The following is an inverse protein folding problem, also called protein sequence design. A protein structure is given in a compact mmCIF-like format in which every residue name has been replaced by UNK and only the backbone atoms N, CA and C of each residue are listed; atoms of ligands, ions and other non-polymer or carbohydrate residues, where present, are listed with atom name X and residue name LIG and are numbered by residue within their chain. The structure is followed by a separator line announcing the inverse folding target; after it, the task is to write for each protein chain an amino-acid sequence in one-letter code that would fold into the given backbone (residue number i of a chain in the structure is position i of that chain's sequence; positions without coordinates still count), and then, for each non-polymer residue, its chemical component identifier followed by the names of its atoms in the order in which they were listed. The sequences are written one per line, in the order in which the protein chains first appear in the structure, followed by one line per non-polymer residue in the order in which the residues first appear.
data_IF_340412506867
#
_entry.id   IF_340412506867
#
_cell.length_a   1.000
_cell.length_b   1.000
_cell.length_c   1.000
_cell.angle_alpha   90.00
_cell.angle_beta   90.00
_cell.angle_gamma   90.00
#
_symmetry.space_group_name_H-M   'P 1'
#
loop_
_entity.id
_entity.type
_entity.pdbx_description
1 polymer ?
#
# COMPACT_ATOMS: atom_id res chain seq x y z
N UNK A 1 8.60 16.58 -26.52
CA UNK A 1 10.01 16.40 -26.02
C UNK A 1 10.52 15.39 -24.36
N UNK A 2 10.81 14.08 -24.97
CA UNK A 2 10.14 13.07 -23.66
C UNK A 2 11.77 12.88 -23.83
N UNK A 3 12.67 13.03 -23.00
CA UNK A 3 14.26 12.51 -22.42
C UNK A 3 14.15 12.98 -21.34
N UNK A 4 14.67 11.83 -20.19
CA UNK A 4 15.61 12.23 -18.91
C UNK A 4 15.27 12.00 -17.75
N UNK A 5 14.17 10.83 -17.41
CA UNK A 5 14.25 10.99 -16.14
C UNK A 5 14.49 9.04 -15.49
N UNK A 6 15.12 8.43 -16.34
CA UNK A 6 14.83 7.05 -16.87
C UNK A 6 16.65 6.62 -16.38
N UNK A 7 17.31 6.94 -16.25
CA UNK A 7 18.92 6.50 -15.74
C UNK A 7 19.31 6.44 -14.08
N UNK A 8 18.11 7.01 -13.63
CA UNK A 8 18.34 7.03 -11.79
C UNK A 8 17.93 5.53 -10.97
N UNK A 9 17.12 4.95 -11.48
CA UNK A 9 16.43 3.82 -11.20
C UNK A 9 17.51 2.22 -11.16
N UNK A 10 18.28 2.59 -12.42
CA UNK A 10 18.70 1.28 -13.25
C UNK A 10 20.24 1.52 -11.89
N UNK A 11 20.57 2.75 -12.01
CA UNK A 11 21.36 2.96 -10.58
C UNK A 11 21.22 2.72 -9.11
N UNK A 12 20.35 2.92 -8.94
CA UNK A 12 20.00 2.97 -7.47
C UNK A 12 19.58 1.24 -7.08
N UNK A 13 19.24 0.18 -8.10
CA UNK A 13 19.35 -1.37 -8.12
C UNK A 13 20.50 -1.94 -8.38
N UNK A 14 21.72 -1.27 -8.67
CA UNK A 14 23.05 -1.72 -8.86
C UNK A 14 23.65 -1.16 -7.28
N UNK A 15 23.02 0.19 -6.84
CA UNK A 15 23.71 0.44 -5.09
C UNK A 15 23.81 -0.61 -4.37
N UNK A 16 21.95 -0.74 -4.33
CA UNK A 16 21.14 -0.95 -3.34
C UNK A 16 21.71 -2.94 -2.94
N UNK A 17 22.70 -3.41 -3.83
CA UNK A 17 22.97 -4.96 -3.50
C UNK A 17 24.19 -4.99 -2.54
N UNK A 18 25.08 -4.07 -1.49
CA UNK A 18 25.89 -4.06 -0.72
C UNK A 18 25.47 -3.99 0.43
N UNK A 19 24.15 -3.97 0.99
CA UNK A 19 23.88 -3.87 2.38
C UNK A 19 23.26 -5.09 2.75
N UNK A 20 23.65 -6.32 2.86
CA UNK A 20 23.09 -7.72 3.21
C UNK A 20 23.43 -8.06 4.40
N UNK A 21 23.15 -7.29 5.42
CA UNK A 21 23.41 -7.56 7.08
C UNK A 21 22.12 -7.85 8.13
N UNK A 22 21.16 -7.17 7.89
CA UNK A 22 19.88 -7.58 8.68
C UNK A 22 18.34 -6.67 7.59
N UNK A 23 18.58 -6.50 6.35
CA UNK A 23 17.48 -6.34 5.47
C UNK A 23 16.43 -7.49 5.93
N UNK A 24 14.92 -6.63 6.08
CA UNK A 24 13.80 -7.56 6.27
C UNK A 24 12.94 -6.51 5.56
N UNK A 25 11.43 -7.38 4.90
CA UNK A 25 10.38 -6.93 4.52
C UNK A 25 9.65 -7.04 5.22
N UNK A 26 8.41 -5.99 5.55
CA UNK A 26 7.70 -5.53 6.08
C UNK A 26 5.88 -5.14 5.52
N UNK A 27 5.11 -5.75 6.26
CA UNK A 27 3.58 -4.99 5.65
C UNK A 27 2.66 -4.98 6.72
N UNK A 28 2.17 -3.89 6.90
CA UNK A 28 1.66 -3.25 8.47
C UNK A 28 0.22 -3.35 8.41
N UNK A 29 -0.45 -3.46 6.73
CA UNK A 29 -1.94 -3.19 6.96
C UNK A 29 -2.60 -4.45 6.03
N UNK A 30 -3.58 -5.19 6.78
CA UNK A 30 -4.10 -6.27 6.66
C UNK A 30 -4.83 -6.74 7.23
N UNK A 31 -6.16 -6.90 6.70
CA UNK A 31 -7.31 -7.50 7.40
C UNK A 31 -7.18 -8.96 7.65
N UNK A 32 -8.51 -9.25 9.22
CA UNK A 32 -8.37 -10.88 9.31
C UNK A 32 -10.08 -11.03 8.40
N UNK A 33 -10.16 -12.13 8.83
CA UNK A 33 -11.46 -13.03 8.53
C UNK A 33 -12.69 -12.30 9.18
N UNK A 34 -12.65 -11.42 9.49
CA UNK A 34 -13.67 -10.66 10.44
C UNK A 34 -13.91 -9.32 9.87
N UNK A 35 -13.15 -8.87 9.26
CA UNK A 35 -13.35 -7.35 8.23
C UNK A 35 -14.35 -7.82 6.69
N UNK A 36 -14.74 -7.07 6.92
CA UNK A 36 -16.38 -6.78 5.44
C UNK A 36 -15.39 -6.98 4.15
N UNK A 37 -15.71 -7.97 2.93
CA UNK A 37 -15.02 -8.49 2.23
C UNK A 37 -13.89 -8.91 2.18
N UNK A 38 -13.68 -9.26 2.80
CA UNK A 38 -11.83 -10.52 3.52
C UNK A 38 -12.52 -11.50 3.58
N UNK A 39 -11.33 -12.55 2.79
CA UNK A 39 -11.27 -14.19 2.74
C UNK A 39 -11.13 -14.71 4.24
N UNK A 40 -12.19 -15.31 4.34
CA UNK A 40 -12.41 -16.40 5.59
C UNK A 40 -10.46 -17.43 4.96
N UNK A 41 -9.66 -17.54 4.59
CA UNK A 41 -8.27 -17.83 4.76
C UNK A 41 -7.42 -16.53 5.38
N UNK A 42 -7.61 -15.35 5.86
CA UNK A 42 -7.25 -14.25 6.59
C UNK A 42 -7.20 -14.49 8.07
N UNK A 43 -6.57 -15.54 8.12
CA UNK A 43 -6.01 -15.98 9.42
C UNK A 43 -4.65 -16.41 9.63
N UNK A 44 -3.93 -15.94 10.85
CA UNK A 44 -2.50 -16.28 11.10
C UNK A 44 -1.68 -17.03 10.49
N UNK A 45 -2.15 -18.22 10.81
CA UNK A 45 -1.15 -19.29 10.31
C UNK A 45 -0.69 -19.08 8.70
N UNK A 46 -2.92 -18.93 7.65
CA UNK A 46 -1.99 -18.63 6.60
C UNK A 46 -1.75 -17.79 5.98
N UNK A 47 -1.63 -16.85 6.55
CA UNK A 47 -1.00 -15.43 6.68
C UNK A 47 0.81 -15.31 6.55
N UNK A 48 1.05 -16.57 7.83
CA UNK A 48 2.74 -16.77 7.78
C UNK A 48 2.88 -17.65 6.54
N UNK A 49 2.41 -18.60 6.03
CA UNK A 49 2.64 -19.52 4.75
C UNK A 49 2.63 -18.20 3.54
N UNK A 50 1.87 -17.59 3.79
CA UNK A 50 2.07 -16.55 2.29
C UNK A 50 2.99 -15.49 2.43
N UNK A 51 3.29 -15.26 3.72
CA UNK A 51 4.38 -14.23 4.23
C UNK A 51 5.80 -14.95 3.48
N UNK A 52 5.52 -16.34 4.23
CA UNK A 52 6.97 -16.66 3.78
C UNK A 52 7.11 -16.78 2.07
N UNK A 53 5.91 -17.20 1.25
CA UNK A 53 6.26 -17.87 0.17
C UNK A 53 6.60 -15.62 -0.86
N UNK A 54 6.26 -14.82 0.01
CA UNK A 54 6.76 -13.48 -0.37
C UNK A 54 7.62 -12.98 -0.13
N UNK A 55 8.04 -13.79 1.18
CA UNK A 55 9.39 -12.74 1.37
C UNK A 55 9.21 -12.01 2.85
N UNK A 56 8.22 -11.74 3.26
CA UNK A 56 8.07 -10.86 4.30
C UNK A 56 8.73 -11.47 5.79
N UNK A 57 9.38 -10.54 6.59
CA UNK A 57 9.63 -11.35 7.41
C UNK A 57 8.86 -10.36 8.88
N UNK A 58 8.13 -9.91 8.42
CA UNK A 58 7.73 -9.11 9.48
C UNK A 58 5.82 -8.52 8.94
N UNK A 59 4.90 -8.96 9.79
CA UNK A 59 3.89 -8.60 9.26
C UNK A 59 2.62 -8.09 10.62
N UNK A 60 2.00 -6.99 9.99
CA UNK A 60 0.56 -6.71 10.61
C UNK A 60 -0.35 -7.92 11.03
N UNK A 61 -0.58 -7.99 12.43
CA UNK A 61 -1.56 -8.35 13.08
C UNK A 61 -3.23 -8.32 12.64
N UNK A 62 -3.61 -7.48 11.79
CA UNK A 62 -4.84 -6.24 11.46
C UNK A 62 -5.44 -6.58 12.72
N UNK A 63 -6.27 -6.05 12.57
CA UNK A 63 -7.80 -6.06 13.12
C UNK A 63 -8.20 -6.57 14.66
N UNK A 64 -6.78 -6.50 15.81
CA UNK A 64 -7.10 -6.92 17.01
C UNK A 64 -7.80 -6.03 17.94
N UNK A 65 -8.59 -5.32 17.45
CA UNK A 65 -9.59 -4.72 18.00
C UNK A 65 -11.47 -5.52 18.34
N UNK A 66 -11.07 -6.88 17.16
CA UNK A 66 -12.05 -7.12 17.01
C UNK A 66 -12.20 -8.37 18.51
N UNK A 67 -12.80 -8.97 19.33
CA UNK A 67 -12.83 -9.63 20.12
C UNK A 67 -12.45 -10.87 20.43
N UNK A 68 -13.73 -11.52 18.66
CA UNK A 68 -13.05 -13.06 18.83
C UNK A 68 -11.27 -13.13 18.41
N UNK A 69 -11.34 -11.96 17.15
CA UNK A 69 -9.75 -12.43 16.49
C UNK A 69 -8.54 -12.06 17.67
N UNK A 70 -9.29 -10.69 18.24
CA UNK A 70 -7.36 -10.75 19.59
C UNK A 70 -7.40 -11.93 20.58
N UNK A 71 -8.86 -12.76 20.73
CA UNK A 71 -8.66 -13.69 21.67
C UNK A 71 -7.88 -15.29 20.41
N UNK A 72 -7.89 -15.32 19.31
CA UNK A 72 -7.57 -16.07 18.34
C UNK A 72 -5.73 -15.86 18.32
N UNK A 73 -5.54 -14.28 18.35
CA UNK A 73 -4.62 -13.81 18.43
C UNK A 73 -3.36 -14.29 20.15
N UNK A 74 -4.42 -14.04 21.20
CA UNK A 74 -3.74 -14.18 22.08
C UNK A 74 -3.11 -16.44 22.29
N UNK A 75 -4.40 -16.60 21.77
CA UNK A 75 -4.28 -18.44 22.05
C UNK A 75 -2.78 -18.36 20.95
N UNK A 76 -2.50 -17.57 19.92
CA UNK A 76 -2.06 -18.33 18.50
C UNK A 76 -0.76 -18.06 18.83
N UNK A 77 -0.68 -16.84 19.18
CA UNK A 77 0.68 -15.94 19.29
C UNK A 77 1.64 -15.97 21.08
N UNK A 78 3.07 -15.77 20.77
CA UNK A 78 3.73 -15.77 21.65
C UNK A 78 4.63 -14.40 21.50
N UNK A 79 4.89 -13.44 22.74
CA UNK A 79 5.59 -13.11 22.97
C UNK A 79 7.16 -13.00 22.76
N UNK A 80 7.64 -12.20 22.33
CA UNK A 80 9.48 -12.29 21.88
C UNK A 80 9.93 -11.45 22.91
N UNK A 81 9.05 -10.78 23.50
CA UNK A 81 9.87 -9.53 24.63
C UNK A 81 10.63 -8.59 23.91
N UNK A 82 10.39 -8.05 22.77
CA UNK A 82 10.80 -6.72 21.95
C UNK A 82 9.62 -5.98 21.31
N UNK A 83 8.19 -6.53 21.91
CA UNK A 83 7.21 -6.29 21.32
C UNK A 83 6.74 -6.61 20.15
N UNK A 84 7.43 -7.75 19.51
CA UNK A 84 6.59 -8.47 18.56
C UNK A 84 6.55 -9.69 18.76
N UNK A 85 5.52 -10.69 18.21
CA UNK A 85 5.02 -12.06 18.10
C UNK A 85 6.09 -12.77 17.10
N UNK A 86 5.41 -14.19 17.71
CA UNK A 86 5.61 -15.14 16.93
C UNK A 86 4.48 -16.09 16.71
N UNK A 87 4.44 -17.01 15.78
CA UNK A 87 2.90 -18.50 16.01
C UNK A 87 3.90 -19.12 17.41
N UNK A 88 2.99 -20.03 17.83
CA UNK A 88 3.39 -20.75 18.90
C UNK A 88 3.94 -22.30 18.11
N UNK A 89 2.66 -22.37 17.19
CA UNK A 89 2.77 -23.47 16.02
C UNK A 89 2.76 -23.26 14.81
N UNK A 90 3.10 -24.00 14.05
CA UNK A 90 2.82 -23.65 12.49
C UNK A 90 4.46 -23.22 12.09
N UNK A 91 4.17 -22.22 10.61
CA UNK A 91 5.16 -21.39 10.13
C UNK A 91 5.93 -20.76 10.77
N UNK A 92 7.32 -21.20 11.02
CA UNK A 92 8.27 -20.13 11.55
C UNK A 92 8.92 -19.66 10.71
N UNK A 93 9.70 -18.24 11.57
CA UNK A 93 10.83 -17.13 10.83
C UNK A 93 10.13 -16.09 10.51
N UNK A 94 8.47 -15.75 10.09
CA UNK A 94 7.72 -14.97 10.04
C UNK A 94 7.35 -14.46 11.76
N UNK A 95 7.75 -13.16 12.36
CA UNK A 95 7.11 -12.31 13.39
C UNK A 95 5.80 -11.60 12.83
N UNK A 96 4.84 -10.90 14.08
CA UNK A 96 4.14 -10.35 14.37
C UNK A 96 4.50 -9.12 14.69
N UNK A 97 3.83 -7.68 14.48
CA UNK A 97 3.10 -6.50 15.12
C UNK A 97 2.02 -6.62 15.27
N UNK A 98 1.60 -5.82 16.55
CA UNK A 98 0.13 -5.63 16.64
C UNK A 98 -0.38 -4.21 15.86
N UNK A 99 -1.18 -4.93 15.20
CA UNK A 99 -1.89 -3.53 14.13
C UNK A 99 -3.24 -3.66 14.11
N UNK A 100 -3.78 -2.71 13.87
CA UNK A 100 -5.60 -2.60 13.61
C UNK A 100 -5.75 -1.06 12.86
N UNK A 101 -7.01 -1.49 11.85
CA UNK A 101 -7.19 -0.19 11.19
C UNK A 101 -8.76 0.32 11.94
N UNK A 102 -8.98 1.60 12.02
CA UNK A 102 -10.05 2.14 12.72
C UNK A 102 -10.95 3.18 11.58
N UNK A 103 -11.88 2.86 11.88
CA UNK A 103 -12.74 3.91 10.53
C UNK A 103 -13.52 5.29 11.23
N UNK A 104 -13.32 6.45 11.02
CA UNK A 104 -14.11 7.52 11.87
C UNK A 104 -15.07 8.12 11.17
N UNK A 105 -16.29 8.51 11.29
CA UNK A 105 -16.99 9.04 10.50
C UNK A 105 -18.20 9.70 11.46
N UNK A 106 -17.70 11.39 11.07
CA UNK A 106 -18.19 12.63 11.97
C UNK A 106 -18.49 13.94 10.88
N UNK A 107 -18.99 14.25 11.52
CA UNK A 107 -19.02 15.96 10.81
C UNK A 107 -18.02 17.25 11.89
N UNK A 108 -17.28 17.64 10.44
CA UNK A 108 -16.60 18.83 11.34
C UNK A 108 -16.33 19.98 10.06
N UNK A 109 -16.64 21.19 10.20
CA UNK A 109 -16.93 22.46 9.41
C UNK A 109 -18.20 22.03 8.79
N UNK A 110 -18.71 21.30 9.30
CA UNK A 110 -20.39 21.41 8.14
C UNK A 110 -20.13 20.14 7.25
N UNK A 111 -18.87 19.66 7.05
CA UNK A 111 -18.74 18.58 6.08
C UNK A 111 -18.41 16.97 6.63
N UNK A 112 -18.94 15.83 6.22
CA UNK A 112 -18.65 14.75 6.51
C UNK A 112 -17.54 14.70 6.36
N UNK A 113 -16.86 14.32 7.50
CA UNK A 113 -15.52 13.29 7.09
C UNK A 113 -15.55 12.07 7.50
N UNK A 114 -14.75 11.01 6.65
CA UNK A 114 -14.55 9.91 6.69
C UNK A 114 -12.83 9.25 6.61
N UNK A 115 -12.54 9.01 8.24
CA UNK A 115 -11.02 8.90 7.77
C UNK A 115 -10.49 7.30 8.43
N UNK A 116 -9.73 6.45 7.96
CA UNK A 116 -9.11 5.52 8.45
C UNK A 116 -7.86 5.45 8.89
N UNK A 117 -7.65 4.90 9.89
CA UNK A 117 -6.36 5.22 10.96
C UNK A 117 -5.74 4.16 10.94
N UNK A 118 -4.65 3.53 10.84
CA UNK A 118 -4.07 2.62 11.21
C UNK A 118 -2.98 2.67 12.75
N UNK A 119 -3.38 1.46 13.43
CA UNK A 119 -2.37 2.16 14.62
C UNK A 119 -1.47 0.65 15.41
N UNK A 120 -0.70 1.37 15.56
CA UNK A 120 0.21 0.10 16.06
C UNK A 120 0.14 -0.23 17.06
N UNK A 121 -0.01 -1.31 18.61
CA UNK A 121 0.57 -1.13 19.48
C UNK A 121 1.52 -2.22 20.57
N UNK A 122 2.31 -1.45 21.13
CA UNK A 122 3.63 -2.43 21.50
C UNK A 122 3.47 -3.76 22.49
N UNK A 123 2.31 -3.88 23.09
CA UNK A 123 1.88 -4.94 23.62
C UNK A 123 0.50 -5.32 23.79
N UNK A 124 0.04 -6.82 24.05
CA UNK A 124 -1.59 -7.50 24.31
C UNK A 124 -2.25 -6.45 25.72
N UNK A 125 -1.21 -5.95 26.71
CA UNK A 125 -2.13 -4.83 27.74
C UNK A 125 -2.36 -4.10 26.99
N UNK A 126 -1.55 -3.14 26.48
CA UNK A 126 -1.97 -1.77 25.41
C UNK A 126 -2.92 -2.09 24.59
N UNK A 127 -3.00 -3.06 23.39
CA UNK A 127 -4.53 -3.56 22.76
C UNK A 127 -5.96 -3.72 23.86
N UNK A 128 -5.52 -4.58 24.98
CA UNK A 128 -6.76 -4.45 26.05
C UNK A 128 -7.23 -3.72 26.64
N UNK A 129 -6.14 -2.31 27.00
CA UNK A 129 -6.60 -1.14 26.99
C UNK A 129 -7.26 -0.34 26.17
N UNK A 130 -6.92 0.05 25.12
CA UNK A 130 -7.54 0.53 23.70
C UNK A 130 -8.92 -0.33 23.52
N UNK A 131 -8.80 -1.93 23.75
CA UNK A 131 -10.32 -2.34 23.40
C UNK A 131 -11.10 -2.17 24.12
N UNK A 132 -11.08 -1.77 25.77
CA UNK A 132 -11.54 -1.63 26.79
C UNK A 132 -12.50 -0.17 26.29
N UNK A 133 -11.38 0.88 25.92
CA UNK A 133 -11.88 2.15 25.99
C UNK A 133 -12.69 2.34 24.77
N UNK A 134 -11.96 2.00 23.69
CA UNK A 134 -13.56 1.92 22.39
C UNK A 134 -14.39 0.65 22.46
N UNK A 135 -14.65 -0.44 23.06
CA UNK A 135 -15.35 -0.71 23.23
C UNK A 135 -16.84 -0.24 24.14
N UNK A 136 -16.05 0.62 24.94
CA UNK A 136 -17.59 1.21 25.74
C UNK A 136 -17.72 2.46 24.59
N UNK A 137 -17.51 3.38 23.57
CA UNK A 137 -17.91 3.75 22.68
C UNK A 137 -18.40 3.38 21.67
N UNK A 138 -18.41 1.98 21.09
CA UNK A 138 -18.84 1.41 19.61
C UNK A 138 -18.64 -0.20 20.18
N UNK A 139 -19.46 -0.54 18.87
CA UNK A 139 -19.66 -2.21 18.70
C UNK A 139 -18.84 -2.61 18.24
N UNK A 140 -17.26 -3.34 18.97
CA UNK A 140 -16.13 -4.25 18.05
C UNK A 140 -16.05 -5.00 17.25
N UNK A 141 -17.60 -6.11 17.98
CA UNK A 141 -17.72 -7.07 16.83
C UNK A 141 -18.32 -6.88 15.75
N UNK A 142 -18.68 -5.85 15.10
CA UNK A 142 -19.30 -5.65 14.01
C UNK A 142 -18.52 -5.86 12.92
N UNK A 143 -17.17 -5.63 13.17
CA UNK A 143 -16.11 -6.01 11.66
C UNK A 143 -14.99 -5.53 12.28
N UNK A 144 -14.08 -6.28 11.61
CA UNK A 144 -12.62 -6.45 12.12
C UNK A 144 -11.71 -4.85 12.05
N UNK A 145 -12.72 -4.11 11.50
CA UNK A 145 -12.53 -2.18 11.24
C UNK A 145 -13.62 -1.84 11.66
N UNK A 146 -13.75 -1.63 13.18
CA UNK A 146 -14.55 -1.37 13.98
C UNK A 146 -14.78 0.69 13.31
N UNK A 147 -15.89 0.95 13.16
CA UNK A 147 -16.70 2.56 13.15
C UNK A 147 -17.12 3.32 13.73
N UNK A 148 -16.88 4.31 14.47
CA UNK A 148 -16.89 5.66 15.27
C UNK A 148 -17.60 6.65 14.52
N UNK A 149 -18.11 7.42 15.45
CA UNK A 149 -19.21 8.79 15.34
C UNK A 149 -18.07 9.73 15.62
N UNK A 150 -17.30 9.64 16.41
CA UNK A 150 -15.74 10.86 17.09
C UNK A 150 -14.76 10.64 16.06
N UNK A 151 -14.35 11.80 15.89
CA UNK A 151 -13.18 12.57 15.22
C UNK A 151 -11.95 11.56 15.08
N UNK A 152 -11.07 11.44 14.23
CA UNK A 152 -9.67 11.23 14.01
C UNK A 152 -8.45 11.80 14.76
N UNK A 153 -8.99 12.93 15.52
CA UNK A 153 -8.06 13.39 16.85
C UNK A 153 -8.95 12.92 18.14
N UNK A 154 -9.71 12.72 18.09
CA UNK A 154 -10.24 12.39 19.50
C UNK A 154 -9.91 10.72 19.78
N UNK A 155 -9.61 9.80 18.43
CA UNK A 155 -9.60 8.79 18.51
C UNK A 155 -7.66 8.92 18.65
N UNK A 156 -7.03 9.47 18.06
CA UNK A 156 -5.51 9.74 18.72
C UNK A 156 -5.14 10.54 20.12
N UNK A 157 -6.04 11.00 20.68
CA UNK A 157 -6.10 11.49 22.02
C UNK A 157 -6.11 10.41 22.92
N UNK A 158 -7.03 9.45 22.51
CA UNK A 158 -6.94 8.34 23.56
C UNK A 158 -6.22 7.07 23.04
N UNK A 159 -6.03 6.88 22.19
CA UNK A 159 -4.60 6.08 21.92
C UNK A 159 -3.52 6.79 22.48
N UNK A 160 -2.98 8.02 22.42
CA UNK A 160 -1.36 8.77 23.21
C UNK A 160 -1.88 8.61 24.95
N UNK A 161 -3.10 8.81 25.50
CA UNK A 161 -3.24 8.68 26.88
C UNK A 161 -3.25 7.43 27.18
N UNK A 162 -3.48 6.37 26.46
CA UNK A 162 -3.26 4.73 26.90
C UNK A 162 -1.48 4.30 26.80
N UNK A 163 -1.12 4.75 25.43
CA UNK A 163 0.50 4.59 25.68
C UNK A 163 1.08 5.84 24.00
N UNK A 164 2.17 6.10 24.69
CA UNK A 164 3.13 7.23 23.64
C UNK A 164 3.50 6.26 22.78
N UNK A 165 3.79 5.42 23.31
CA UNK A 165 4.48 4.43 21.80
C UNK A 165 3.65 3.75 20.91
N UNK A 166 2.39 3.72 20.75
CA UNK A 166 1.78 3.35 19.57
C UNK A 166 2.02 4.34 18.78
N UNK A 167 2.12 3.83 17.45
CA UNK A 167 1.75 4.75 16.01
C UNK A 167 0.35 5.12 15.79
N UNK A 168 0.38 5.96 15.45
CA UNK A 168 -1.40 6.30 14.59
C UNK A 168 -1.14 7.00 13.52
N UNK A 169 -1.35 6.56 12.15
CA UNK A 169 -0.97 7.03 10.91
C UNK A 169 -2.64 6.63 10.30
N UNK A 170 -2.25 7.78 9.68
CA UNK A 170 -3.67 8.08 8.35
C UNK A 170 -3.34 6.78 6.97
N UNK A 171 -4.35 5.98 7.21
CA UNK A 171 -4.29 5.09 6.31
C UNK A 171 -4.32 5.77 4.77
N UNK A 172 -4.29 5.01 3.97
CA UNK A 172 -4.36 4.67 2.30
C UNK A 172 -4.83 6.45 2.01
N UNK A 173 -3.66 7.32 2.28
CA UNK A 173 -4.09 8.77 2.32
C UNK A 173 -4.46 9.37 1.46
N UNK A 174 -4.80 9.13 0.11
CA UNK A 174 -5.39 9.72 -0.90
C UNK A 174 -6.82 9.06 -1.72
N UNK A 175 -7.27 8.10 -1.27
CA UNK A 175 -8.42 7.21 -1.74
C UNK A 175 -9.59 8.76 -1.32
N UNK A 176 -10.18 8.47 -2.27
CA UNK A 176 -11.45 9.33 -2.70
C UNK A 176 -12.07 9.69 -1.23
N UNK A 177 -12.93 8.48 -0.39
CA UNK A 177 -12.92 8.52 0.72
C UNK A 177 -12.36 7.56 1.66
N UNK A 178 -12.63 7.59 2.65
CA UNK A 178 -12.08 7.09 4.02
C UNK A 178 -10.64 7.46 4.07
N UNK A 179 -10.05 8.70 3.98
CA UNK A 179 -8.56 8.73 3.36
C UNK A 179 -8.42 10.38 4.14
N UNK A 180 -7.13 10.77 5.12
CA UNK A 180 -6.93 12.08 4.98
C UNK A 180 -6.64 13.07 4.18
N UNK A 181 -6.73 12.60 2.85
CA UNK A 181 -6.55 13.72 1.71
C UNK A 181 -7.72 13.82 0.61
N UNK A 182 -8.70 13.13 0.91
CA UNK A 182 -9.35 12.17 0.11
C UNK A 182 -10.46 13.22 -0.64
N UNK A 183 -10.29 13.60 -2.01
CA UNK A 183 -11.60 14.50 -2.63
C UNK A 183 -12.80 14.83 -1.79
N UNK A 184 -13.45 14.02 -1.43
CA UNK A 184 -14.79 13.72 -1.17
C UNK A 184 -15.11 13.76 0.72
N UNK A 185 -14.15 13.40 1.35
CA UNK A 185 -14.27 13.31 2.77
C UNK A 185 -12.87 13.61 3.62
N UNK A 186 -12.00 13.97 2.83
CA UNK A 186 -10.39 14.34 3.49
C UNK A 186 -10.39 15.81 4.05
N UNK A 187 -9.48 15.58 4.10
CA UNK A 187 -8.98 17.47 5.12
C UNK A 187 -7.83 17.88 3.76
N UNK A 188 -7.41 19.09 3.94
CA UNK A 188 -6.51 19.79 3.28
C UNK A 188 -5.04 19.50 3.61
N UNK A 189 -4.67 19.56 5.10
CA UNK A 189 -3.73 19.25 5.57
C UNK A 189 -4.01 18.45 7.11
N UNK A 190 -3.08 17.67 7.69
CA UNK A 190 -2.75 16.65 9.11
C UNK A 190 -3.55 18.02 10.04
N UNK A 191 -2.72 18.84 9.57
CA UNK A 191 -3.04 19.92 11.37
C UNK A 191 -4.93 20.32 11.05
N UNK A 192 -5.56 20.29 10.36
CA UNK A 192 -6.79 20.34 9.77
C UNK A 192 -7.77 19.06 10.69
N UNK A 193 -7.17 18.01 10.04
CA UNK A 193 -7.39 16.72 10.80
C UNK A 193 -7.48 16.60 12.82
N UNK A 194 -6.07 16.82 12.68
CA UNK A 194 -5.54 16.29 14.05
C UNK A 194 -4.97 17.63 15.21
N UNK A 195 -5.11 19.08 14.43
CA UNK A 195 -5.01 20.24 15.40
C UNK A 195 -3.81 20.08 16.32
N UNK A 196 -3.84 20.13 17.79
CA UNK A 196 -2.26 20.24 18.33
C UNK A 196 -2.05 18.70 18.52
N UNK A 197 -2.66 17.66 18.20
CA UNK A 197 -2.33 16.28 18.36
C UNK A 197 -1.34 16.07 16.62
N UNK A 198 -1.22 16.80 15.61
CA UNK A 198 -0.47 16.61 14.48
C UNK A 198 1.01 16.36 14.62
N UNK A 199 1.59 16.87 15.69
CA UNK A 199 2.97 16.59 16.31
C UNK A 199 3.28 15.30 16.68
N UNK A 200 2.35 14.27 16.68
CA UNK A 200 2.23 12.96 16.87
C UNK A 200 2.06 11.66 15.70
N UNK A 201 1.86 12.73 14.44
CA UNK A 201 1.56 11.60 13.57
C UNK A 201 2.95 12.14 12.72
N UNK A 202 3.02 10.72 12.57
CA UNK A 202 4.72 10.78 12.13
C UNK A 202 5.14 9.93 10.98
N UNK A 203 4.10 9.66 10.20
CA UNK A 203 3.78 8.92 9.09
C UNK A 203 2.64 8.81 8.36
N UNK A 204 2.56 8.82 7.44
CA UNK A 204 0.79 8.18 6.27
C UNK A 204 1.43 6.91 5.73
N UNK A 205 0.23 6.53 4.74
CA UNK A 205 0.10 5.13 4.03
C UNK A 205 -0.02 5.90 3.05
N UNK A 206 1.23 5.55 2.37
CA UNK A 206 0.57 5.73 0.63
C UNK A 206 -0.58 5.18 -0.32
N UNK A 207 -0.82 3.87 0.25
CA UNK A 207 -1.67 3.06 -0.10
C UNK A 207 -1.73 2.47 -1.53
N UNK A 208 -2.90 2.23 -2.64
CA UNK A 208 -2.48 1.53 -4.15
C UNK A 208 -3.15 2.82 -4.41
N UNK A 209 -3.31 3.97 -3.53
CA UNK A 209 -3.85 4.92 -4.68
C UNK A 209 -2.65 6.64 -4.93
N UNK A 210 -1.38 6.20 -4.47
CA UNK A 210 -0.34 6.91 -4.63
C UNK A 210 0.78 6.50 -3.94
N UNK A 211 1.72 7.19 -4.68
CA UNK A 211 3.03 6.73 -4.65
C UNK A 211 3.85 7.73 -3.99
N UNK A 212 5.27 8.13 -3.30
CA UNK A 212 6.24 8.56 -3.11
C UNK A 212 6.24 10.08 -3.43
N UNK A 213 6.53 9.59 -5.29
CA UNK A 213 6.41 11.02 -6.24
C UNK A 213 5.16 11.72 -5.85
N UNK A 214 3.96 11.18 -6.15
CA UNK A 214 2.57 12.24 -5.50
C UNK A 214 2.71 13.13 -4.18
N UNK A 215 3.13 12.40 -3.31
CA UNK A 215 3.35 12.94 -2.04
C UNK A 215 4.23 13.81 -1.73
N UNK A 216 5.34 13.50 -2.19
CA UNK A 216 6.58 14.78 -2.26
C UNK A 216 6.30 15.52 -2.96
N UNK A 217 5.18 15.83 -3.49
CA UNK A 217 4.28 17.29 -4.40
C UNK A 217 4.35 18.27 -2.97
N UNK A 218 3.51 17.65 -2.06
CA UNK A 218 3.57 18.47 -0.71
C UNK A 218 4.55 18.38 0.23
N UNK A 219 5.15 19.81 0.10
CA UNK A 219 5.74 19.94 1.40
C UNK A 219 5.75 19.87 2.88
N UNK A 220 4.54 20.14 3.35
CA UNK A 220 4.14 19.72 4.77
C UNK A 220 3.70 18.33 4.67
N UNK A 221 4.48 17.45 3.73
CA UNK A 221 4.91 15.92 3.95
C UNK A 221 6.31 15.84 4.18
N UNK A 222 7.29 16.55 4.08
CA UNK A 222 8.88 16.50 4.26
C UNK A 222 9.38 16.02 5.10
N UNK A 223 8.46 16.30 6.55
CA UNK A 223 8.83 15.46 7.91
C UNK A 223 8.18 13.97 7.79
N UNK A 224 6.88 13.88 7.67
CA UNK A 224 6.77 12.76 7.20
C UNK A 224 7.40 11.43 6.86
N UNK A 225 6.91 10.10 7.55
CA UNK A 225 7.32 9.04 6.81
C UNK A 225 6.34 8.20 5.85
N UNK A 226 6.46 7.84 4.64
CA UNK A 226 5.43 7.31 3.67
C UNK A 226 5.94 5.63 3.86
N UNK A 227 4.82 5.71 4.45
CA UNK A 227 4.71 3.81 4.31
C UNK A 227 3.84 3.47 3.44
N UNK A 228 3.88 1.98 2.71
CA UNK A 228 3.44 1.44 1.57
C UNK A 228 3.04 0.39 2.38
N UNK A 229 1.58 -0.30 2.37
CA UNK A 229 1.07 -1.86 3.10
C UNK A 229 0.23 -1.59 2.05
N UNK A 230 0.03 -3.15 2.31
CA UNK A 230 -1.08 -3.92 0.79
C UNK A 230 -2.39 -3.84 1.22
N UNK A 231 -3.14 -3.20 2.55
CA UNK A 231 -4.36 -3.84 3.11
C UNK A 231 -5.07 -4.92 2.15
N UNK A 232 -4.11 -5.77 2.64
CA UNK A 232 -4.60 -6.79 2.10
C UNK A 232 -5.68 -7.65 2.77
N UNK A 233 -6.70 -8.09 1.80
CA UNK A 233 -8.36 -8.82 1.99
C UNK A 233 -8.07 -10.20 1.67
N UNK A 234 -7.37 -10.41 1.09
CA UNK A 234 -6.95 -11.91 0.71
C UNK A 234 -5.38 -12.53 1.19
N UNK A 235 -4.93 -13.84 1.62
CA UNK A 235 -3.91 -14.05 1.42
C UNK A 235 -2.33 -13.73 0.43
N UNK A 236 -2.79 -13.40 -0.89
CA UNK A 236 -2.14 -13.49 -2.28
C UNK A 236 -1.92 -12.31 -2.30
N UNK A 237 -2.89 -11.12 -1.89
CA UNK A 237 -2.52 -9.93 -1.97
C UNK A 237 -1.41 -9.05 -0.71
N UNK A 238 -1.09 -10.14 -0.02
CA UNK A 238 0.28 -9.68 1.32
C UNK A 238 1.28 -9.33 0.13
N UNK A 239 2.29 -8.63 0.92
CA UNK A 239 2.73 -7.77 0.30
C UNK A 239 3.20 -7.17 -1.40
N UNK A 240 1.90 -6.50 -1.97
CA UNK A 240 1.74 -5.96 -3.23
C UNK A 240 1.99 -4.32 -3.04
N UNK A 241 2.13 -4.08 -1.76
CA UNK A 241 2.84 -2.71 -0.83
C UNK A 241 3.22 -3.24 0.07
N UNK A 242 5.06 -3.10 0.31
CA UNK A 242 5.94 -3.37 1.50
C UNK A 242 6.49 -2.04 2.02
N UNK A 243 7.50 -2.12 2.89
CA UNK A 243 8.25 -1.57 3.18
C UNK A 243 9.32 -2.61 3.62
N UNK A 244 10.63 -1.55 3.08
CA UNK A 244 12.33 -2.54 2.95
C UNK A 244 13.33 -2.24 4.11
N UNK A 245 12.89 -2.48 5.64
CA UNK A 245 14.34 -2.11 6.64
C UNK A 245 15.40 -2.69 6.65
N UNK A 246 16.48 -2.38 6.96
CA UNK A 246 17.90 -2.49 7.51
C UNK A 246 17.75 -2.61 9.11
N UNK A 247 18.07 -3.62 10.03
CA UNK A 247 17.74 -3.29 11.24
C UNK A 247 17.35 -4.58 12.02
N UNK A 248 17.10 -4.36 13.54
CA UNK A 248 16.53 -5.54 14.43
C UNK A 248 15.38 -5.74 14.48
N UNK A 249 14.47 -6.86 14.19
CA UNK A 249 13.27 -7.42 14.07
C UNK A 249 13.34 -6.68 15.73
N UNK A 250 12.23 -5.56 15.94
CA UNK A 250 12.14 -4.93 17.53
C UNK A 250 11.07 -3.74 17.50
N UNK A 251 10.46 -3.73 18.10
CA UNK A 251 8.78 -2.81 17.80
C UNK A 251 9.52 -0.86 18.21
N UNK A 252 10.45 -1.18 18.95
CA UNK A 252 10.88 0.61 19.40
C UNK A 252 11.88 0.97 18.47
N UNK A 253 12.97 0.08 17.96
CA UNK A 253 13.35 0.47 16.61
C UNK A 253 12.64 0.88 15.35
N UNK A 254 11.67 -0.31 15.00
CA UNK A 254 10.58 -0.04 14.37
C UNK A 254 9.89 1.56 14.20
N UNK A 255 9.28 1.38 15.69
CA UNK A 255 8.54 2.94 16.09
C UNK A 255 9.79 3.95 15.51
N UNK A 256 10.88 4.30 15.96
CA UNK A 256 11.77 4.99 16.27
C UNK A 256 12.07 5.66 14.82
N UNK A 257 12.39 4.69 14.23
CA UNK A 257 12.82 4.37 12.71
C UNK A 257 11.80 5.33 12.29
N UNK A 258 10.35 4.77 12.22
CA UNK A 258 9.10 5.58 11.70
C UNK A 258 9.01 7.00 11.60
N UNK A 259 9.08 7.45 13.43
CA UNK A 259 9.10 8.44 14.00
C UNK A 259 9.92 9.33 13.64
N UNK A 260 11.26 9.15 13.32
CA UNK A 260 12.22 9.89 12.55
C UNK A 260 12.45 9.95 11.07
N UNK A 261 11.76 9.20 10.37
CA UNK A 261 12.29 9.22 9.31
C UNK A 261 13.18 8.48 8.86
N UNK A 262 14.02 7.26 9.44
CA UNK A 262 15.71 7.23 9.45
C UNK A 262 15.23 6.28 8.21
N UNK A 263 15.96 7.03 7.36
CA UNK A 263 16.38 6.60 5.85
C UNK A 263 17.51 5.53 5.59
N UNK A 264 18.41 5.43 6.92
CA UNK A 264 19.07 4.44 6.85
C UNK A 264 18.81 3.15 6.98
N UNK A 265 17.66 3.34 7.47
CA UNK A 265 16.82 1.82 8.35
C UNK A 265 15.39 1.91 7.63
N UNK A 266 15.26 2.89 7.06
CA UNK A 266 13.72 2.70 5.97
C UNK A 266 14.73 2.33 4.89
N UNK A 267 14.54 1.39 4.15
CA UNK A 267 15.75 1.95 2.74
C UNK A 267 15.05 1.85 1.25
N UNK A 268 13.75 1.73 1.66
CA UNK A 268 12.29 1.95 0.15
C UNK A 268 10.89 1.50 0.57
N UNK A 269 10.51 1.86 -0.40
CA UNK A 269 9.37 1.30 0.08
C UNK A 269 8.91 0.57 -1.35
N UNK A 270 8.13 -0.51 -1.28
CA UNK A 270 7.52 -1.63 -2.53
C UNK A 270 6.07 -0.90 -2.40
N UNK A 271 5.96 -0.10 -4.04
CA UNK A 271 4.41 0.29 -3.74
C UNK A 271 4.16 -0.56 -5.41
N UNK A 272 2.61 -0.28 -5.17
CA UNK A 272 1.95 -0.30 -6.34
C UNK A 272 1.71 0.79 -7.35
N UNK A 273 1.75 0.39 -8.89
CA UNK A 273 1.16 1.72 -9.52
C UNK A 273 -0.06 2.03 -9.13
N UNK A 274 0.24 2.96 -8.81
CA UNK A 274 -1.73 3.57 -8.38
C UNK A 274 -2.22 3.97 -10.15
N UNK A 275 -1.46 4.05 -10.85
CA UNK A 275 -2.46 4.36 -12.21
C UNK A 275 -3.21 3.20 -12.50
N UNK A 276 -3.08 1.83 -11.89
CA UNK A 276 -4.14 0.97 -12.08
C UNK A 276 -5.16 1.45 -11.48
N UNK A 277 -5.37 2.32 -10.02
CA UNK A 277 -6.53 2.47 -9.49
C UNK A 277 -7.51 2.92 -10.17
N UNK A 278 -8.80 2.71 -9.77
CA UNK A 278 -10.13 2.88 -10.59
C UNK A 278 -10.42 4.68 -11.05
N UNK A 279 -9.82 5.33 -10.01
CA UNK A 279 -10.09 7.07 -9.79
C UNK A 279 -8.40 7.77 -9.69
N UNK A 280 -7.92 6.99 -10.54
CA UNK A 280 -5.96 7.77 -10.57
C UNK A 280 -6.11 9.20 -11.66
N UNK A 281 -7.07 8.79 -12.77
CA UNK A 281 -6.97 10.19 -13.76
C UNK A 281 -8.46 10.81 -13.37
N UNK A 282 -8.44 12.00 -13.86
CA UNK A 282 -10.01 12.56 -14.26
C UNK A 282 -10.75 11.80 -15.36
N UNK A 283 -11.60 11.31 -15.69
CA UNK A 283 -12.89 10.99 -16.59
C UNK A 283 -14.19 10.87 -16.62
N UNK A 284 -14.43 10.26 -17.65
CA UNK A 284 -16.03 10.23 -17.62
C UNK A 284 -15.96 8.61 -18.89
N UNK A 285 -16.16 7.66 -18.10
CA UNK A 285 -16.36 6.00 -18.41
C UNK A 285 -17.28 5.90 -19.80
N UNK A 286 -18.16 6.94 -20.06
CA UNK A 286 -19.21 6.62 -20.94
C UNK A 286 -18.83 7.27 -22.35
N UNK A 287 -17.88 8.10 -22.50
CA UNK A 287 -17.64 8.74 -23.64
C UNK A 287 -16.10 8.82 -23.89
N UNK A 288 -14.93 7.60 -23.18
CA UNK A 288 -14.27 7.35 -23.04
C UNK A 288 -12.85 8.16 -22.99
N UNK A 289 -13.64 9.32 -22.21
CA UNK A 289 -12.98 10.81 -21.80
C UNK A 289 -11.85 10.16 -20.38
N UNK A 290 -10.38 10.39 -20.47
CA UNK A 290 -9.26 10.09 -19.58
C UNK A 290 -8.40 11.39 -19.89
N UNK A 291 -8.33 12.39 -18.66
CA UNK A 291 -7.93 13.76 -18.72
C UNK A 291 -6.76 13.38 -17.43
N UNK A 292 -5.83 14.11 -17.91
CA UNK A 292 -4.97 15.01 -16.90
C UNK A 292 -5.52 15.73 -15.72
N UNK A 293 -5.18 16.00 -14.67
CA UNK A 293 -5.97 17.51 -14.11
C UNK A 293 -5.38 18.64 -15.00
N UNK A 294 -4.09 19.08 -15.49
CA UNK A 294 -4.06 19.92 -16.36
C UNK A 294 -5.46 19.83 -17.72
N UNK A 295 -5.51 18.90 -18.20
CA UNK A 295 -6.54 18.93 -19.33
C UNK A 295 -8.06 19.10 -18.94
N UNK A 296 -7.86 18.35 -17.52
CA UNK A 296 -9.56 18.51 -17.04
C UNK A 296 -9.83 19.79 -16.78
N UNK A 297 -8.72 20.85 -16.01
CA UNK A 297 -8.68 22.55 -15.90
C UNK A 297 -8.99 22.94 -17.51
N UNK A 298 -8.31 22.60 -18.45
CA UNK A 298 -8.21 23.20 -19.40
C UNK A 298 -10.03 23.49 -20.56
N UNK A 299 -10.06 21.98 -20.42
CA UNK A 299 -12.04 21.73 -20.01
C UNK A 299 -12.84 22.53 -19.33
N UNK A 300 -12.71 22.90 -18.52
CA UNK A 300 -13.56 23.72 -17.75
C UNK A 300 -14.22 22.83 -16.56
N UNK A 301 -13.37 21.15 -16.36
CA UNK A 301 -13.94 20.37 -16.26
C UNK A 301 -15.23 19.95 -16.46
N UNK A 302 -15.70 19.96 -17.70
CA UNK A 302 -16.55 19.25 -18.59
C UNK A 302 -15.62 18.11 -19.79
N UNK A 303 -16.63 17.10 -19.86
CA UNK A 303 -15.97 15.94 -21.26
C UNK A 303 -16.70 16.58 -22.06
N UNK A 304 -15.77 16.71 -23.45
CA UNK A 304 -15.52 17.31 -24.45
C UNK A 304 -16.41 17.37 -25.55
N UNK A 305 -17.18 15.89 -25.37
CA UNK A 305 -18.62 15.41 -25.81
C UNK A 305 -19.29 15.56 -25.49
N UNK A 306 -19.68 15.30 -24.39
CA UNK A 306 -21.02 15.35 -23.42
C UNK A 306 -21.29 16.35 -23.03
N UNK A 307 -20.71 17.42 -22.72
CA UNK A 307 -20.83 18.70 -21.71
C UNK A 307 -20.71 18.31 -20.56
N UNK A 308 -20.72 16.73 -19.93
CA UNK A 308 -21.05 16.63 -18.61
C UNK A 308 -19.51 16.60 -17.63
N UNK A 309 -20.39 17.19 -16.17
CA UNK A 309 -18.86 17.12 -15.37
C UNK A 309 -18.05 15.67 -15.55
N UNK A 310 -16.91 15.59 -15.46
CA UNK A 310 -16.29 14.79 -15.29
C UNK A 310 -16.55 14.41 -13.70
N UNK A 311 -15.63 12.80 -13.40
CA UNK A 311 -15.20 12.13 -12.37
C UNK A 311 -13.58 12.62 -12.01
N UNK A 312 -13.60 13.32 -11.07
CA UNK A 312 -12.46 14.03 -10.79
C UNK A 312 -11.25 12.93 -10.25
N UNK A 313 -10.16 12.46 -10.38
CA UNK A 313 -9.34 11.26 -10.08
C UNK A 313 -8.15 12.44 -8.52
N UNK A 314 -7.18 10.64 -8.44
CA UNK A 314 -6.81 11.21 -7.15
C UNK A 314 -5.42 12.64 -7.66
N UNK A 315 -4.62 12.20 -8.66
CA UNK A 315 -3.64 13.22 -9.85
C UNK A 315 -4.57 14.44 -9.51
N UNK A 316 -5.61 14.62 -9.59
CA UNK A 316 -6.35 16.49 -9.88
C UNK A 316 -6.56 16.58 -8.16
N UNK A 317 -6.82 15.44 -7.34
CA UNK A 317 -6.48 15.96 -5.33
C UNK A 317 -4.73 16.25 -5.37
N UNK A 318 -4.21 15.32 -5.70
CA UNK A 318 -2.72 16.01 -5.43
C UNK A 318 -2.51 17.11 -6.20
N UNK A 319 -2.97 17.42 -7.42
CA UNK A 319 -2.50 18.92 -8.01
C UNK A 319 -3.27 20.03 -7.24
N UNK A 320 -4.65 20.07 -6.88
CA UNK A 320 -4.93 21.09 -6.05
C UNK A 320 -4.14 21.35 -4.39
N UNK A 321 -3.58 20.21 -4.26
CA UNK A 321 -2.61 20.67 -2.94
C UNK A 321 -1.21 20.61 -2.98
N UNK A 322 -1.06 20.21 -3.86
CA UNK A 322 0.54 20.58 -4.14
C UNK A 322 0.87 22.27 -4.27
N UNK A 323 2.21 21.85 -3.35
CA UNK A 323 3.34 23.42 -3.82
C UNK A 323 4.57 23.25 -4.28
N UNK A 324 4.63 22.10 -5.17
CA UNK A 324 5.88 21.67 -5.80
C UNK A 324 5.33 20.99 -6.97
N UNK A 325 6.09 20.97 -8.00
CA UNK A 325 5.99 20.87 -9.40
C UNK A 325 6.31 19.09 -9.54
N UNK A 326 5.47 18.44 -10.28
CA UNK A 326 6.00 16.61 -10.79
C UNK A 326 7.42 16.63 -10.79
N UNK A 327 7.88 14.88 -10.27
CA UNK A 327 9.26 15.14 -10.82
C UNK A 327 10.39 15.68 -9.07
N UNK A 328 9.66 16.41 -8.56
CA UNK A 328 10.57 17.19 -7.55
C UNK A 328 10.59 15.93 -5.89
N UNK A 329 11.99 15.93 -5.92
CA UNK A 329 12.40 15.09 -5.00
C UNK A 329 12.83 15.74 -3.73
N UNK A 330 12.78 15.30 -2.65
CA UNK A 330 12.91 16.51 -1.42
C UNK A 330 14.44 15.29 -0.81
N UNK A 331 15.38 16.10 0.17
CA UNK A 331 16.87 16.04 0.20
C UNK A 331 16.67 14.71 0.90
N UNK A 332 15.32 14.50 1.75
CA UNK A 332 15.40 13.76 2.97
C UNK A 332 14.34 12.21 2.38
N UNK A 333 14.38 12.32 0.92
CA UNK A 333 13.60 11.44 0.44
C UNK A 333 13.89 9.55 0.58
N UNK A 334 12.76 8.99 1.48
CA UNK A 334 13.21 7.81 1.11
C UNK A 334 12.41 7.05 -0.43
N UNK A 335 13.43 6.59 -1.20
CA UNK A 335 12.87 5.88 -2.55
C UNK A 335 12.11 4.68 -2.18
N UNK A 336 11.24 4.98 -3.74
CA UNK A 336 10.39 3.67 -3.57
C UNK A 336 10.79 2.93 -5.41
N UNK A 337 10.44 1.27 -5.48
CA UNK A 337 10.10 0.98 -6.21
C UNK A 337 9.17 0.19 -6.94
N UNK A 338 8.38 0.33 -7.82
CA UNK A 338 6.93 -0.07 -8.79
C UNK A 338 7.21 -1.31 -9.38
N UNK A 339 6.63 -2.50 -8.56
CA UNK A 339 6.73 -3.89 -8.37
C UNK A 339 5.13 -4.06 -8.85
N UNK A 340 4.73 -4.93 -9.90
CA UNK A 340 3.96 -5.91 -9.91
C UNK A 340 4.47 -7.35 -9.81
N UNK A 341 3.11 -8.12 -8.61
CA UNK A 341 2.84 -9.09 -8.38
C UNK A 341 3.55 -10.06 -9.36
N UNK A 342 4.14 -11.12 -8.73
CA UNK A 342 4.39 -12.04 -9.37
C UNK A 342 3.76 -12.98 -10.24
N UNK A 343 2.83 -13.20 -10.26
CA UNK A 343 1.28 -13.87 -10.51
C UNK A 343 0.36 -12.77 -11.72
N UNK A 344 1.03 -11.43 -11.62
CA UNK A 344 0.38 -10.58 -12.90
C UNK A 344 1.36 -10.90 -13.88
N UNK A 345 2.60 -10.88 -13.66
CA UNK A 345 3.81 -10.99 -14.75
C UNK A 345 3.84 -12.46 -15.55
N UNK A 346 3.52 -13.80 -14.37
CA UNK A 346 3.15 -14.50 -15.03
C UNK A 346 1.84 -14.64 -15.77
N UNK A 347 0.68 -14.32 -15.64
CA UNK A 347 -0.73 -14.06 -16.22
C UNK A 347 -0.44 -13.48 -17.27
N UNK A 348 0.56 -12.34 -17.57
CA UNK A 348 0.72 -11.82 -18.55
C UNK A 348 1.74 -12.21 -19.46
N UNK A 349 2.73 -12.98 -19.48
CA UNK A 349 3.89 -13.75 -19.77
C UNK A 349 3.01 -15.20 -20.46
N UNK A 350 2.06 -15.61 -20.10
CA UNK A 350 1.44 -17.06 -20.54
C UNK A 350 0.12 -16.59 -21.21
N UNK A 351 -0.19 -14.87 -21.41
CA UNK A 351 -2.07 -14.53 -22.14
C UNK A 351 -2.81 -15.01 -21.37
N UNK A 352 -3.00 -15.33 -20.26
CA UNK A 352 -4.42 -16.07 -19.99
C UNK A 352 -4.32 -14.90 -18.16
N UNK A 353 -6.03 -15.35 -17.75
CA UNK A 353 -5.74 -13.89 -16.53
C UNK A 353 -5.29 -14.74 -15.50
N UNK A 354 -5.17 -13.40 -14.45
CA UNK A 354 -4.74 -13.76 -13.13
C UNK A 354 -6.03 -15.01 -12.15
N UNK A 355 -5.33 -15.49 -11.85
CA UNK A 355 -5.90 -16.66 -11.21
C UNK A 355 -6.92 -18.04 -11.95
N UNK A 356 -5.83 -17.87 -13.35
CA UNK A 356 -5.71 -19.44 -14.35
C UNK A 356 -5.23 -20.65 -12.89
N UNK A 357 -5.59 -21.40 -13.48
CA UNK A 357 -5.12 -22.85 -12.71
C UNK A 357 -3.36 -22.53 -13.25
N UNK A 358 -3.27 -22.72 -14.66
CA UNK A 358 -1.89 -22.55 -14.91
C UNK A 358 -0.96 -21.11 -14.45
N UNK A 359 -1.56 -20.70 -13.95
CA UNK A 359 -0.94 -19.22 -12.86
C UNK A 359 -0.65 -19.21 -12.22
N UNK A 360 -1.16 -20.25 -10.95
CA UNK A 360 -1.33 -20.68 -9.66
C UNK A 360 -0.36 -21.44 -10.15
N UNK A 361 -0.50 -22.85 -10.52
CA UNK A 361 0.86 -23.61 -11.21
C UNK A 361 2.16 -23.13 -10.93
N UNK A 362 2.43 -22.03 -12.01
CA UNK A 362 4.08 -21.77 -12.51
C UNK A 362 4.28 -20.99 -11.31
N UNK A 363 3.17 -20.00 -10.75
CA UNK A 363 3.79 -19.19 -9.14
C UNK A 363 4.14 -20.01 -8.30
N UNK A 364 3.45 -21.45 -8.39
CA UNK A 364 4.00 -22.46 -7.15
C UNK A 364 5.25 -22.52 -7.07
N UNK A 365 5.82 -23.70 -8.45
CA UNK A 365 7.14 -23.51 -8.62
C UNK A 365 8.18 -22.45 -8.94
N UNK A 366 7.34 -21.39 -9.43
CA UNK A 366 8.89 -20.76 -9.06
C UNK A 366 9.36 -20.01 -7.79
N UNK A 367 8.08 -20.14 -7.19
CA UNK A 367 8.52 -19.98 -5.00
C UNK A 367 9.71 -21.02 -4.42
N UNK A 368 8.89 -22.18 -5.30
CA UNK A 368 9.53 -23.97 -4.36
C UNK A 368 11.04 -23.51 -4.99
N UNK A 369 11.18 -22.94 -6.10
CA UNK A 369 12.90 -23.22 -6.85
C UNK A 369 13.35 -21.63 -6.36
N UNK A 370 12.64 -20.33 -6.51
CA UNK A 370 13.58 -19.29 -6.27
C UNK A 370 13.31 -18.90 -4.99
N UNK A 371 12.59 -19.64 -3.79
CA UNK A 371 12.52 -19.03 -2.52
C UNK A 371 11.54 -18.14 -2.11
N UNK A 372 11.47 -17.34 -2.60
CA UNK A 372 10.19 -16.08 -2.36
C UNK A 372 9.99 -15.29 -3.64
N UNK A 373 9.17 -14.58 -3.84
CA UNK A 373 8.52 -13.84 -4.40
C UNK A 373 9.20 -12.72 -4.45
N UNK A 374 9.24 -12.12 -3.31
CA UNK A 374 10.80 -11.09 -3.51
C UNK A 374 11.75 -11.19 -3.43
N UNK A 375 12.40 -11.93 -3.93
CA UNK A 375 13.97 -12.64 -3.74
C UNK A 375 14.02 -12.68 -5.39
N UNK A 376 12.65 -13.09 -5.92
CA UNK A 376 12.94 -13.49 -7.63
C UNK A 376 12.07 -11.86 -7.90
N UNK A 377 11.65 -10.97 -7.62
CA UNK A 377 11.16 -9.66 -8.13
C UNK A 377 12.24 -8.66 -7.92
N UNK A 378 12.98 -8.77 -6.64
CA UNK A 378 14.01 -8.04 -6.20
C UNK A 378 15.61 -8.08 -6.32
N UNK A 379 15.79 -9.33 -5.76
CA UNK A 379 17.40 -9.92 -5.57
C UNK A 379 17.97 -10.91 -6.40
N UNK A 380 17.46 -11.51 -6.85
CA UNK A 380 17.83 -12.81 -7.70
C UNK A 380 18.10 -12.03 -9.42
N UNK A 381 19.67 -12.38 -9.41
CA UNK A 381 19.73 -11.78 -11.21
C UNK A 381 19.32 -12.59 -12.37
N UNK A 382 18.85 -12.31 -13.74
CA UNK A 382 18.80 -12.80 -14.45
C UNK A 382 19.77 -14.12 -14.79
N UNK A 383 20.86 -14.61 -14.52
CA UNK A 383 21.52 -15.36 -14.18
C UNK A 383 21.24 -16.71 -13.34
N UNK A 384 20.62 -16.47 -12.34
CA UNK A 384 20.15 -17.02 -11.51
C UNK A 384 18.95 -17.70 -11.58
N UNK A 385 17.99 -16.66 -12.00
CA UNK A 385 16.89 -16.59 -12.57
C UNK A 385 16.39 -17.95 -13.62
N UNK A 386 17.63 -17.61 -14.93
CA UNK A 386 17.44 -18.38 -15.93
C UNK A 386 17.56 -20.05 -16.19
N UNK A 387 18.08 -20.89 -14.66
CA UNK A 387 18.21 -22.05 -14.77
C UNK A 387 16.38 -22.70 -14.59
N UNK A 388 15.47 -21.57 -13.93
CA UNK A 388 14.61 -22.20 -13.78
C UNK A 388 12.69 -21.21 -13.80
N UNK A 389 13.37 -19.86 -14.74
CA UNK A 389 12.45 -19.31 -14.83
C UNK A 389 12.09 -19.33 -16.58
N UNK A 390 11.16 -19.72 -17.27
CA UNK A 390 10.77 -19.40 -18.74
C UNK A 390 11.35 -18.05 -19.13
N UNK A 391 11.72 -17.92 -20.56
CA UNK A 391 12.01 -16.65 -21.34
C UNK A 391 11.23 -15.76 -21.05
N UNK A 392 9.74 -15.99 -21.41
CA UNK A 392 9.04 -15.13 -21.47
C UNK A 392 8.83 -13.92 -19.76
N UNK A 393 8.32 -15.14 -19.59
CA UNK A 393 8.67 -14.64 -17.46
C UNK A 393 9.69 -13.89 -17.00
N UNK A 394 10.79 -14.54 -17.37
CA UNK A 394 12.10 -13.71 -17.02
C UNK A 394 12.28 -12.18 -17.70
N UNK A 395 11.82 -12.71 -19.34
CA UNK A 395 11.81 -10.90 -20.01
C UNK A 395 10.68 -9.79 -18.94
N UNK A 396 9.45 -10.17 -18.71
CA UNK A 396 8.68 -9.51 -17.87
C UNK A 396 9.20 -8.91 -16.75
N UNK A 397 9.57 -10.20 -15.80
CA UNK A 397 10.54 -9.44 -14.40
C UNK A 397 11.69 -8.42 -14.87
N UNK A 398 12.75 -8.75 -15.84
CA UNK A 398 13.18 -7.45 -16.26
C UNK A 398 12.99 -6.48 -16.77
N UNK A 399 11.91 -6.62 -17.61
CA UNK A 399 10.93 -4.86 -18.41
C UNK A 399 10.59 -4.66 -16.65
N UNK A 400 10.03 -5.01 -16.03
CA UNK A 400 9.15 -4.41 -15.06
C UNK A 400 10.50 -3.70 -13.93
N UNK A 401 11.69 -4.30 -13.63
CA UNK A 401 12.76 -4.19 -12.85
C UNK A 401 13.32 -2.72 -14.04
N UNK A 402 13.78 -2.71 -14.71
CA UNK A 402 13.89 -1.49 -15.57
C UNK A 402 12.54 -0.59 -15.89
N UNK A 403 11.44 -0.36 -15.21
CA UNK A 403 10.52 0.42 -15.77
C UNK A 403 10.19 0.45 -16.78
N UNK A 404 10.32 -0.43 -18.06
CA UNK A 404 10.06 -0.86 -19.33
C UNK A 404 8.37 -1.40 -19.23
N UNK A 405 7.52 -0.62 -18.87
CA UNK A 405 6.25 -0.90 -18.47
C UNK A 405 5.58 0.44 -19.51
N UNK A 406 4.16 -0.14 -20.14
CA UNK A 406 3.62 1.01 -20.60
C UNK A 406 2.26 0.90 -19.88
N UNK A 407 1.60 2.03 -19.29
CA UNK A 407 0.39 2.35 -18.33
C UNK A 407 -0.70 3.20 -19.43
N UNK A 408 -1.74 2.78 -19.00
CA UNK A 408 -3.11 3.10 -19.01
C UNK A 408 -3.54 3.25 -17.74
N UNK A 409 -4.30 4.55 -17.38
CA UNK A 409 -4.36 5.23 -16.16
C UNK A 409 -5.76 4.86 -16.01
N UNK A 410 -6.20 4.17 -14.93
CA UNK A 410 -7.95 4.05 -14.57
C UNK A 410 -8.49 5.67 -14.40
N UNK A 411 -9.93 5.55 -14.61
CA UNK A 411 -10.45 6.53 -14.69
C UNK A 411 -11.88 6.29 -14.27
N UNK A 412 -12.52 6.59 -13.89
CA UNK A 412 -14.09 6.63 -13.86
C UNK A 412 -14.96 5.66 -13.26
N UNK A 413 -13.88 4.95 -12.58
CA UNK A 413 -14.21 3.44 -12.02
C UNK A 413 -14.03 2.28 -13.01
N UNK A 414 -12.96 2.38 -14.11
CA UNK A 414 -12.18 1.74 -15.00
C UNK A 414 -10.84 1.87 -14.86
N UNK A 415 -10.58 0.36 -14.22
CA UNK A 415 -9.74 0.07 -13.60
C UNK A 415 -8.69 0.41 -14.60
N UNK A 416 -7.14 1.04 -14.33
CA UNK A 416 -6.53 0.77 -15.31
C UNK A 416 -5.42 -0.65 -15.60
N UNK A 417 -4.39 -0.27 -16.63
CA UNK A 417 -3.59 -1.20 -17.18
C UNK A 417 -1.76 -0.89 -16.88
N UNK A 418 -0.97 -1.87 -16.59
CA UNK A 418 0.35 -1.65 -16.68
C UNK A 418 0.09 -2.97 -17.61
N UNK A 419 1.12 -2.64 -19.05
CA UNK A 419 1.40 -4.34 -19.95
C UNK A 419 3.09 -4.07 -19.91
N UNK A 420 3.04 -4.73 -19.69
CA UNK A 420 4.66 -5.56 -19.82
C UNK A 420 5.14 -6.24 -21.54
N UNK A 421 4.41 -6.25 -21.98
CA UNK A 421 4.79 -6.70 -23.53
C UNK A 421 3.58 -5.96 -24.49
N UNK A 422 3.35 -4.79 -24.69
CA UNK A 422 2.60 -3.98 -25.58
C UNK A 422 2.86 -4.38 -27.22
N UNK A 423 3.85 -4.53 -27.40
CA UNK A 423 4.44 -4.82 -28.87
C UNK A 423 3.78 -6.45 -28.81
N UNK A 424 2.89 -7.54 -28.09
CA UNK A 424 2.47 -8.81 -28.44
C UNK A 424 0.97 -8.20 -28.83
N UNK A 425 0.43 -7.22 -28.52
CA UNK A 425 -0.63 -6.66 -28.33
C UNK A 425 -1.30 -6.16 -29.85
N UNK A 426 -0.31 -5.38 -30.47
CA UNK A 426 0.01 -4.65 -31.65
C UNK A 426 -1.06 -5.19 -32.64
N UNK A 427 -1.39 -6.29 -32.78
CA UNK A 427 -2.50 -6.91 -33.82
C UNK A 427 -3.57 -7.13 -33.94
N UNK A 428 -4.45 -6.80 -32.65
CA UNK A 428 -5.70 -6.54 -32.02
C UNK A 428 -5.83 -5.20 -31.71
N UNK A 429 -5.20 -4.48 -30.85
CA UNK A 429 -5.39 -3.04 -30.61
C UNK A 429 -5.81 -1.92 -31.20
N UNK A 430 -4.99 -2.23 -32.23
CA UNK A 430 -5.05 -1.17 -33.45
C UNK A 430 -6.34 -1.43 -34.26
N UNK A 431 -7.45 -1.89 -34.03
CA UNK A 431 -8.22 -2.31 -34.74
C UNK A 431 -9.69 -2.09 -34.06
N UNK A 432 -10.06 -1.72 -32.64
CA UNK A 432 -10.80 -1.45 -31.91
C UNK A 432 -10.27 0.23 -31.76
N UNK A 433 -9.17 0.76 -31.62
CA UNK A 433 -9.00 2.03 -31.21
C UNK A 433 -9.42 2.95 -32.70
N UNK A 434 -8.96 2.38 -33.85
CA UNK A 434 -9.64 3.16 -35.14
C UNK A 434 -11.16 3.00 -35.32
N UNK A 435 -11.92 2.18 -34.63
CA UNK A 435 -13.04 2.82 -35.03
C UNK A 435 -14.05 3.47 -33.77
N UNK A 436 -13.09 4.55 -33.01
CA UNK A 436 -13.27 5.39 -31.92
C UNK A 436 -12.89 7.03 -32.43
N UNK A 437 -12.82 6.94 -33.92
CA UNK A 437 -12.78 8.43 -34.65
C UNK A 437 -13.36 8.70 -35.64
#
# INVERSE_FOLDING_TARGET
MGHSVKNSLGLALCALRLIVAMRFIADFHIHSKFSRATSKEMEVETLARWAKKKGIALLGTGDFTHPTYFAELRSKLEPLGNGLFKLKKGEQGIQYILTTEVSNIYTQSGRVRRIHTLIFAPSFEVVEALRSKLGNLGKLSSDGRPIFSFSAKELAKMILDISMDCLIIPAHAWTPWWSIFGANSGFDSIEECFGELSPHIHAIETGLSSDPEMNWRLSALDSMTLLSNSDAHSPNRLGREANVFDGALDYREIAETIRKKDRKKLLFTIEFFPEEGKYHYDGHRQCGVIFSPSQTKANQNLGPHCHKKLTIGVMHRVEELADRGEGFIPKNAIPSIHLLPLEEIVAEALGVRVGAKAVEAEYERLIERGGSEFRILLDATPDELTPFVPPDILEGIVRMRQGKVSIIPGHDGVYGKIDLFPERKGGEASKEQLKLF
#
